data_IF_312168521638
#
_entry.id   IF_312168521638
#
_cell.length_a   1.000
_cell.length_b   1.000
_cell.length_c   1.000
_cell.angle_alpha   90.00
_cell.angle_beta   90.00
_cell.angle_gamma   90.00
#
_symmetry.space_group_name_H-M   'P 1'
#
loop_
_entity.id
_entity.type
_entity.pdbx_description
1 polymer ?
#
# COMPACT_ATOMS: atom_id res chain seq x y z
N UNK A 1 -7.95 -43.53 32.28
CA UNK A 1 -9.04 -43.83 30.98
C UNK A 1 -9.95 -42.47 31.34
N UNK A 2 -10.08 -41.74 31.24
CA UNK A 2 -9.42 -40.83 29.76
C UNK A 2 -10.57 -41.46 28.25
N UNK A 3 -11.60 -40.58 28.27
CA UNK A 3 -11.49 -39.56 27.54
C UNK A 3 -11.78 -37.95 27.90
N UNK A 4 -10.55 -37.12 27.42
CA UNK A 4 -11.28 -35.38 27.25
C UNK A 4 -11.84 -35.66 25.82
N UNK A 5 -12.83 -34.77 26.31
CA UNK A 5 -13.59 -34.29 25.03
C UNK A 5 -13.54 -32.32 25.37
N UNK A 6 -12.26 -31.72 25.46
CA UNK A 6 -12.35 -30.49 25.01
C UNK A 6 -13.33 -29.92 23.52
N UNK A 7 -13.72 -28.91 23.61
CA UNK A 7 -14.26 -28.43 22.82
C UNK A 7 -13.57 -27.30 21.48
N UNK A 8 -14.05 -27.32 19.96
CA UNK A 8 -13.84 -26.84 19.15
C UNK A 8 -12.44 -25.76 19.06
N UNK A 9 -11.66 -25.36 17.93
CA UNK A 9 -11.43 -24.74 17.58
C UNK A 9 -12.46 -24.04 16.15
N UNK A 10 -13.45 -23.50 16.42
CA UNK A 10 -14.02 -22.90 14.86
C UNK A 10 -12.96 -22.39 14.36
N UNK A 11 -12.92 -23.71 12.89
CA UNK A 11 -11.50 -22.96 11.82
C UNK A 11 -12.48 -21.99 10.83
N UNK A 12 -12.01 -20.47 11.48
CA UNK A 12 -12.55 -19.58 10.83
C UNK A 12 -12.31 -19.75 8.95
N UNK A 13 -13.42 -20.10 8.31
CA UNK A 13 -12.92 -19.90 6.97
C UNK A 13 -13.02 -18.76 6.61
N UNK A 14 -11.67 -18.62 6.00
CA UNK A 14 -11.19 -16.96 5.56
C UNK A 14 -11.75 -17.39 4.44
N UNK A 15 -12.70 -16.51 3.70
CA UNK A 15 -12.84 -16.19 2.28
C UNK A 15 -11.79 -15.27 1.47
N UNK A 16 -10.99 -15.87 1.35
CA UNK A 16 -9.83 -15.37 0.39
C UNK A 16 -10.77 -15.57 -1.02
N UNK A 17 -11.06 -13.95 -1.04
CA UNK A 17 -11.98 -13.62 -2.16
C UNK A 17 -11.42 -12.79 -2.90
N UNK A 18 -10.49 -13.33 -3.94
CA UNK A 18 -10.59 -12.90 -5.71
C UNK A 18 -8.84 -11.98 -5.28
N UNK A 19 -8.17 -13.21 -6.21
CA UNK A 19 -7.16 -13.01 -6.14
C UNK A 19 -7.64 -12.40 -8.05
N UNK A 20 -7.23 -10.74 -7.72
CA UNK A 20 -7.20 -10.43 -9.23
C UNK A 20 -6.00 -9.94 -9.50
N UNK A 21 -5.14 -11.05 -10.50
CA UNK A 21 -3.69 -11.25 -10.70
C UNK A 21 -4.05 -10.60 -12.24
N UNK A 22 -3.81 -8.63 -12.42
CA UNK A 22 -3.22 -8.32 -13.39
C UNK A 22 -2.11 -8.19 -13.08
N UNK A 23 -0.81 -8.72 -12.67
CA UNK A 23 0.29 -8.52 -13.52
C UNK A 23 0.07 -8.66 -14.86
N UNK A 24 0.51 -8.42 -15.89
CA UNK A 24 2.12 -7.60 -16.08
C UNK A 24 2.10 -6.91 -17.44
N UNK A 25 2.48 -5.76 -17.54
CA UNK A 25 2.62 -5.25 -18.76
C UNK A 25 3.86 -3.89 -18.22
N UNK A 26 5.50 -5.16 -18.29
CA UNK A 26 6.60 -3.66 -18.67
C UNK A 26 6.62 -2.70 -19.41
N UNK A 27 6.43 -2.15 -18.89
CA UNK A 27 7.06 -0.90 -19.46
C UNK A 27 7.28 0.40 -18.79
N UNK A 28 8.43 0.70 -18.33
CA UNK A 28 8.48 1.77 -17.33
C UNK A 28 8.31 2.24 -16.13
N UNK A 29 9.33 2.74 -15.30
CA UNK A 29 9.57 2.59 -13.93
C UNK A 29 8.47 3.28 -13.11
N UNK A 30 7.41 2.43 -12.72
CA UNK A 30 6.13 2.90 -11.98
C UNK A 30 7.02 3.71 -10.98
N UNK A 31 6.30 4.88 -10.84
CA UNK A 31 7.10 6.17 -10.65
C UNK A 31 7.76 6.20 -9.27
N UNK A 32 8.54 6.58 -8.97
CA UNK A 32 9.40 7.12 -7.50
C UNK A 32 9.07 6.53 -6.15
N UNK A 33 7.85 7.21 -6.00
CA UNK A 33 6.53 7.21 -5.17
C UNK A 33 5.95 6.58 -5.02
N UNK A 34 5.30 5.29 -5.84
CA UNK A 34 5.46 3.60 -5.69
C UNK A 34 6.58 2.92 -4.50
N UNK A 35 7.32 3.40 -4.30
CA UNK A 35 8.52 3.48 -3.32
C UNK A 35 7.42 3.15 -1.68
N UNK A 36 6.81 4.44 -1.34
CA UNK A 36 5.97 4.61 -0.27
C UNK A 36 4.89 4.18 -0.11
N UNK A 37 4.47 3.76 -1.38
CA UNK A 37 2.60 3.58 -1.14
C UNK A 37 2.20 2.04 -1.61
N UNK A 38 1.33 1.36 -0.78
CA UNK A 38 1.00 0.26 -1.23
C UNK A 38 -0.03 0.12 -2.91
N UNK A 39 0.13 -0.99 -3.50
CA UNK A 39 -1.20 -1.23 -4.77
C UNK A 39 -2.15 -0.66 -4.11
N UNK A 40 -2.69 -0.14 -5.06
CA UNK A 40 -4.34 0.57 -4.88
C UNK A 40 -5.03 -0.76 -5.33
N UNK A 41 -6.13 -0.92 -4.06
CA UNK A 41 -7.44 -1.48 -4.16
C UNK A 41 -8.63 -1.20 -5.41
N UNK A 42 -9.30 -2.08 -5.29
CA UNK A 42 -10.13 -2.38 -6.32
C UNK A 42 -11.06 -0.89 -6.43
N UNK A 43 -11.22 -0.23 -5.46
CA UNK A 43 -11.47 1.56 -5.53
C UNK A 43 -10.87 2.44 -5.81
N UNK A 44 -9.05 2.05 -6.37
CA UNK A 44 -8.34 2.97 -6.33
C UNK A 44 -7.56 3.64 -5.27
N UNK A 45 -7.57 2.82 -4.46
CA UNK A 45 -7.48 3.43 -2.90
C UNK A 45 -5.99 2.76 -2.28
N UNK A 46 -5.03 3.79 -2.51
CA UNK A 46 -3.68 3.34 -2.04
C UNK A 46 -3.12 4.68 -0.72
N UNK A 47 -2.56 3.29 0.13
CA UNK A 47 -2.09 3.22 1.48
C UNK A 47 -0.51 3.99 1.26
N UNK A 48 -0.82 5.29 2.51
CA UNK A 48 1.23 5.57 2.72
C UNK A 48 1.46 5.16 3.94
N UNK A 49 2.76 4.50 3.66
CA UNK A 49 3.23 3.71 4.91
C UNK A 49 4.89 4.47 4.88
N UNK A 50 4.57 5.51 4.81
CA UNK A 50 5.93 6.23 5.46
C UNK A 50 5.58 6.48 6.85
N UNK A 51 6.60 6.65 7.40
CA UNK A 51 6.85 6.58 9.31
C UNK A 51 7.23 8.56 9.07
N UNK A 52 6.09 8.67 10.26
CA UNK A 52 6.60 10.65 10.40
C UNK A 52 7.46 10.29 11.50
N UNK A 53 8.01 11.63 11.57
CA UNK A 53 9.08 11.99 12.95
C UNK A 53 8.54 11.54 14.26
N UNK A 54 7.14 11.17 14.57
CA UNK A 54 7.37 10.28 15.96
C UNK A 54 7.35 8.74 15.69
N UNK A 55 7.80 8.45 14.84
CA UNK A 55 7.82 6.95 14.65
C UNK A 55 6.70 6.30 14.23
N UNK A 56 5.32 6.99 13.61
CA UNK A 56 4.20 6.39 13.35
C UNK A 56 4.02 5.70 12.14
N UNK A 57 3.67 4.91 11.47
CA UNK A 57 2.73 4.68 10.35
C UNK A 57 2.19 6.36 9.28
N UNK A 58 1.77 6.82 8.66
CA UNK A 58 1.23 7.80 8.07
C UNK A 58 -0.65 6.86 7.89
N UNK A 59 -0.21 5.90 7.24
CA UNK A 59 -1.68 5.21 6.93
C UNK A 59 -2.50 6.07 6.08
N UNK A 60 -2.30 7.22 5.45
CA UNK A 60 -3.17 7.95 4.70
C UNK A 60 -3.69 7.26 3.48
N UNK A 61 -4.84 7.10 3.06
CA UNK A 61 -5.83 6.39 2.37
C UNK A 61 -6.00 7.44 1.12
N UNK A 62 -5.69 7.45 0.13
CA UNK A 62 -5.50 8.49 -1.38
C UNK A 62 -5.77 7.69 -2.29
N UNK A 63 -7.18 8.29 -3.16
CA UNK A 63 -7.83 7.76 -4.56
C UNK A 63 -7.39 8.12 -5.14
N UNK A 64 -6.73 7.31 -6.30
CA UNK A 64 -5.83 7.60 -7.41
C UNK A 64 -7.43 7.49 -8.45
N UNK A 65 -6.96 8.43 -9.38
CA UNK A 65 -7.78 8.95 -10.48
C UNK A 65 -6.84 8.83 -11.77
N UNK A 66 -7.75 7.01 -12.73
CA UNK A 66 -6.86 6.94 -13.77
C UNK A 66 -5.77 6.87 -13.18
N UNK A 67 -4.37 7.43 -13.99
CA UNK A 67 -3.24 6.24 -13.64
C UNK A 67 -2.24 7.92 -12.98
N UNK A 68 -2.90 8.94 -12.50
CA UNK A 68 -2.13 10.00 -11.75
C UNK A 68 -1.64 9.68 -10.35
N UNK A 69 0.03 9.69 -10.09
CA UNK A 69 0.45 10.00 -9.37
C UNK A 69 0.75 11.55 -8.12
N UNK A 70 -0.13 12.22 -9.31
CA UNK A 70 0.03 13.67 -8.82
C UNK A 70 -0.49 13.86 -6.82
N UNK A 71 -1.45 12.85 -6.58
CA UNK A 71 -2.05 12.94 -5.23
C UNK A 71 -0.69 12.51 -4.34
N UNK A 72 -0.37 11.50 -4.60
CA UNK A 72 0.85 10.33 -4.19
C UNK A 72 2.12 11.51 -3.63
N UNK A 73 2.26 12.19 -5.06
CA UNK A 73 3.24 13.00 -4.92
C UNK A 73 3.57 14.14 -3.58
N UNK A 74 2.30 14.91 -3.90
CA UNK A 74 1.55 15.84 -3.20
C UNK A 74 1.28 15.56 -1.52
N UNK A 75 1.28 14.39 -1.57
CA UNK A 75 1.12 14.11 0.05
C UNK A 75 2.74 13.94 0.43
N UNK A 76 3.40 13.05 -0.11
CA UNK A 76 4.64 12.77 0.45
C UNK A 76 5.67 14.45 0.49
N UNK A 77 5.12 15.42 -0.11
CA UNK A 77 5.95 16.51 -0.29
C UNK A 77 5.24 17.11 1.07
N UNK A 78 3.88 17.07 1.47
CA UNK A 78 2.85 17.77 2.11
C UNK A 78 3.00 17.50 3.68
N UNK A 79 3.34 16.09 3.65
CA UNK A 79 3.24 14.90 5.01
C UNK A 79 4.68 15.00 5.28
N UNK A 80 5.62 14.31 4.42
CA UNK A 80 6.67 13.44 4.61
C UNK A 80 8.34 14.38 4.11
N UNK A 81 7.85 15.55 3.14
CA UNK A 81 9.13 16.25 2.59
C UNK A 81 9.47 15.73 2.02
N UNK A 82 9.12 14.49 1.82
CA UNK A 82 9.63 13.40 0.40
C UNK A 82 9.45 13.98 -1.05
N UNK A 83 10.65 14.49 -1.73
CA UNK A 83 10.59 14.75 -2.75
C UNK A 83 11.17 13.97 -3.95
N UNK A 84 11.04 14.10 -5.28
CA UNK A 84 12.06 13.37 -6.41
C UNK A 84 13.32 14.09 -6.33
N UNK A 85 14.33 14.28 -5.51
CA UNK A 85 15.93 14.59 -6.11
C UNK A 85 16.17 13.81 -7.18
N UNK A 86 16.09 14.89 -8.63
CA UNK A 86 16.91 14.65 -10.01
C UNK A 86 18.30 14.70 -9.12
N UNK A 87 19.32 14.32 -10.02
CA UNK A 87 20.79 14.09 -9.31
C UNK A 87 20.85 15.24 -10.44
N UNK A 88 21.44 16.38 -9.32
CA UNK A 88 22.33 17.74 -9.72
C UNK A 88 23.07 17.14 -10.82
N UNK A 89 22.82 17.43 -12.06
CA UNK A 89 23.57 17.62 -13.01
C UNK A 89 23.97 18.48 -14.12
N UNK A 90 25.20 18.71 -12.86
CA UNK A 90 25.77 20.28 -12.87
C UNK A 90 27.19 20.11 -13.96
#
# INVERSE_FOLDING_TARGET
MEEDNLPLPLLVQSNENETSERLDHNSGQRSWVWKYFDKPNHNNISVCNVLNDSGKTCNAQLKIVGRSTSSLMSHLRKCHSITQDEPDNA
#
